data_IF_205772512857
#
_entry.id   IF_205772512857
#
_cell.length_a   1.000
_cell.length_b   1.000
_cell.length_c   1.000
_cell.angle_alpha   90.00
_cell.angle_beta   90.00
_cell.angle_gamma   90.00
#
_symmetry.space_group_name_H-M   'P 1'
#
loop_
_entity.id
_entity.type
_entity.pdbx_description
1 polymer ?
#
# COMPACT_ATOMS: atom_id res chain seq x y z
N UNK A 1 -13.19 -11.96 9.22
CA UNK A 1 -12.43 -12.18 8.60
C UNK A 1 -12.48 -11.58 7.53
N UNK A 2 -11.07 -11.11 6.57
CA UNK A 2 -11.46 -10.37 5.70
C UNK A 2 -11.44 -11.32 4.32
N UNK A 3 -12.69 -11.29 3.42
CA UNK A 3 -12.74 -11.70 2.33
C UNK A 3 -12.58 -10.80 1.31
N UNK A 4 -11.88 -11.62 0.03
CA UNK A 4 -11.68 -10.84 -1.09
C UNK A 4 -10.43 -11.27 -1.77
N UNK A 5 -10.02 -9.89 -2.98
CA UNK A 5 -8.59 -10.69 -3.31
C UNK A 5 -7.37 -9.45 -2.47
N UNK A 6 -6.58 -10.57 -2.32
CA UNK A 6 -5.58 -9.88 -1.52
C UNK A 6 -4.18 -9.65 -2.15
N UNK A 7 -3.69 -8.64 -2.21
CA UNK A 7 -2.61 -8.13 -2.95
C UNK A 7 -1.10 -7.63 -1.46
N UNK A 8 -0.09 -8.64 -2.16
CA UNK A 8 0.80 -8.62 -1.33
C UNK A 8 1.79 -8.48 -1.68
N UNK A 9 3.03 -7.10 -1.25
CA UNK A 9 3.69 -6.65 -2.02
C UNK A 9 4.82 -7.15 -0.48
N UNK A 10 6.77 -7.50 -0.84
CA UNK A 10 7.61 -7.41 0.10
C UNK A 10 8.82 -6.18 -0.70
N UNK A 11 8.60 -5.41 -1.61
CA UNK A 11 9.06 -4.72 -2.21
C UNK A 11 8.46 -3.23 -2.98
N UNK A 12 9.36 -2.60 -3.88
CA UNK A 12 8.60 -1.46 -4.56
C UNK A 12 8.40 -2.32 -6.18
N UNK A 13 6.99 -2.06 -6.03
CA UNK A 13 6.47 -2.58 -7.12
C UNK A 13 4.73 -2.03 -8.05
N UNK A 14 4.78 -2.42 -9.27
CA UNK A 14 3.34 -2.21 -9.71
C UNK A 14 2.19 -3.00 -9.32
N UNK A 15 1.10 -2.61 -9.24
CA UNK A 15 -0.28 -3.60 -8.64
C UNK A 15 -0.78 -3.26 -9.30
N UNK A 16 -1.45 -4.89 -10.52
CA UNK A 16 -2.04 -5.28 -11.46
C UNK A 16 -3.28 -5.80 -10.66
N UNK A 17 -4.36 -5.88 -11.08
CA UNK A 17 -5.25 -6.55 -10.79
C UNK A 17 -6.37 -5.79 -9.40
N UNK A 18 -5.60 -4.67 -8.73
CA UNK A 18 -6.39 -4.07 -7.50
C UNK A 18 -6.61 -2.87 -7.76
N UNK A 19 -8.07 -2.57 -8.30
CA UNK A 19 -8.10 -1.13 -8.38
C UNK A 19 -8.01 -0.20 -6.91
N UNK A 20 -8.61 -0.19 -6.07
CA UNK A 20 -8.77 0.05 -4.72
C UNK A 20 -8.33 -1.04 -3.28
N UNK A 21 -7.90 -0.48 -2.37
CA UNK A 21 -7.56 -1.09 -1.16
C UNK A 21 -8.46 -1.05 -0.30
N UNK A 22 -9.18 -1.33 0.23
CA UNK A 22 -10.43 -1.28 1.41
C UNK A 22 -9.62 -1.47 2.75
N UNK A 23 -8.27 -2.59 2.80
CA UNK A 23 -7.57 -2.40 3.90
C UNK A 23 -6.04 -2.55 3.40
N UNK A 24 -5.42 -1.77 4.52
CA UNK A 24 -3.93 -2.22 4.63
C UNK A 24 -3.44 -2.72 5.76
N UNK A 25 -2.48 -3.52 5.12
CA UNK A 25 -1.74 -4.42 6.50
C UNK A 25 0.36 -3.70 5.94
N UNK A 26 0.54 -3.03 6.82
CA UNK A 26 2.04 -2.98 6.75
C UNK A 26 2.48 -4.00 7.63
N UNK A 27 3.33 -4.88 7.34
CA UNK A 27 3.54 -5.77 7.84
C UNK A 27 5.13 -5.56 8.15
N UNK A 28 5.42 -4.53 7.04
CA UNK A 28 6.86 -4.17 7.45
C UNK A 28 7.50 -3.34 8.29
N UNK A 29 8.95 -3.10 8.23
CA UNK A 29 9.80 -2.69 9.35
C UNK A 29 10.06 -1.53 8.73
N UNK A 30 9.23 -0.41 8.02
CA UNK A 30 9.62 0.62 7.20
C UNK A 30 7.84 0.85 6.61
N UNK A 31 7.77 2.07 6.64
CA UNK A 31 6.84 3.00 5.98
C UNK A 31 6.78 2.62 4.47
N UNK A 32 5.59 2.81 4.19
CA UNK A 32 4.80 1.78 2.54
C UNK A 32 4.24 3.46 2.01
N UNK A 33 4.33 4.00 1.22
CA UNK A 33 3.10 4.88 0.11
C UNK A 33 2.63 3.83 -0.97
N UNK A 34 1.69 3.71 -1.17
CA UNK A 34 1.07 3.47 -2.07
C UNK A 34 0.61 4.69 -2.85
N UNK A 35 0.67 4.42 -4.45
CA UNK A 35 -0.03 5.51 -5.09
C UNK A 35 -1.15 4.98 -6.40
N UNK A 36 -1.93 6.15 -6.75
CA UNK A 36 -3.18 6.02 -7.18
C UNK A 36 -2.06 5.63 -9.06
N UNK A 37 -1.71 5.55 -9.26
CA UNK A 37 -1.25 5.62 -10.33
C UNK A 37 0.23 4.52 -10.64
N UNK A 38 0.65 3.97 -12.01
CA UNK A 38 1.86 3.24 -12.06
C UNK A 38 2.98 3.80 -11.81
N UNK A 39 4.43 2.79 -11.28
CA UNK A 39 5.52 3.76 -11.36
C UNK A 39 5.88 5.07 -10.45
N UNK A 40 4.47 4.65 -9.20
CA UNK A 40 5.04 5.68 -8.27
C UNK A 40 4.07 7.24 -8.84
N UNK A 41 3.00 7.02 -9.77
CA UNK A 41 2.51 9.03 -9.72
C UNK A 41 1.46 8.73 -9.16
N UNK A 42 0.93 9.84 -9.58
CA UNK A 42 -0.56 10.26 -9.10
C UNK A 42 -0.86 10.63 -7.48
N UNK A 43 -2.06 10.76 -6.61
CA UNK A 43 -1.63 10.83 -5.08
C UNK A 43 -1.31 9.62 -4.26
N UNK A 44 -0.84 9.88 -3.17
CA UNK A 44 -0.20 8.90 -2.50
C UNK A 44 -0.82 9.15 -1.19
N UNK A 45 -0.66 7.80 -0.42
CA UNK A 45 -1.17 7.45 0.79
C UNK A 45 0.05 6.94 1.24
N UNK A 46 0.59 7.30 2.55
CA UNK A 46 1.67 6.90 3.63
C UNK A 46 0.98 5.84 4.62
N UNK A 47 1.40 4.85 4.53
CA UNK A 47 1.39 3.98 6.02
C UNK A 47 2.64 3.82 6.51
N UNK A 48 2.57 4.24 7.65
CA UNK A 48 4.00 3.74 9.07
C UNK A 48 4.13 2.26 9.13
N UNK A 49 5.51 1.83 9.77
CA UNK A 49 5.56 0.57 9.67
C UNK A 49 4.89 -0.11 10.61
N UNK A 50 4.62 -1.08 10.41
CA UNK A 50 3.05 -2.03 11.32
C UNK A 50 1.95 -1.72 11.17
N UNK A 51 1.83 -0.53 11.08
CA UNK A 51 0.71 -0.01 10.85
C UNK A 51 -0.35 -1.24 9.95
N UNK A 52 -1.60 -1.03 10.94
CA UNK A 52 -2.81 -1.92 10.56
C UNK A 52 -3.86 -1.01 10.17
N UNK A 53 -4.90 -0.44 8.87
CA UNK A 53 -5.86 -0.19 8.72
C UNK A 53 -7.17 -0.89 8.17
N UNK A 54 -8.09 -1.18 9.07
CA UNK A 54 -9.15 -2.17 8.47
C UNK A 54 -9.97 -1.57 7.53
N UNK A 55 -10.09 -0.51 7.53
CA UNK A 55 -10.92 0.59 6.69
C UNK A 55 -10.44 1.48 6.28
N UNK A 56 -9.96 1.57 4.64
CA UNK A 56 -9.30 2.74 4.46
C UNK A 56 -9.91 2.63 2.45
N UNK A 57 -9.69 4.01 1.65
CA UNK A 57 -10.03 3.46 0.46
C UNK A 57 -8.50 4.19 -0.11
N UNK A 58 -7.87 3.41 -0.93
CA UNK A 58 -6.44 3.78 -1.40
C UNK A 58 -6.90 3.16 -2.79
N UNK A 59 -6.26 3.79 -3.76
CA UNK A 59 -6.17 3.39 -4.99
C UNK A 59 -4.62 2.98 -5.20
N UNK A 60 -4.59 1.21 -5.70
CA UNK A 60 -3.54 0.93 -5.72
C UNK A 60 -2.83 0.44 -6.90
N UNK A 61 -2.64 1.71 -7.60
CA UNK A 61 -1.69 1.31 -8.77
C UNK A 61 -0.29 1.34 -8.43
N UNK A 62 0.57 1.79 -7.54
CA UNK A 62 1.75 1.04 -7.17
C UNK A 62 2.50 1.18 -5.69
N UNK A 63 2.88 0.75 -5.21
CA UNK A 63 3.28 0.36 -3.48
C UNK A 63 4.84 0.77 -3.75
N UNK A 64 5.50 1.43 -2.90
CA UNK A 64 6.60 2.13 -2.47
C UNK A 64 7.21 2.05 -1.17
N UNK A 65 8.24 0.89 -0.75
CA UNK A 65 9.08 0.71 0.82
C UNK A 65 9.52 2.13 0.78
N UNK A 66 9.44 3.12 1.71
CA UNK A 66 10.42 4.38 2.11
C UNK A 66 11.60 3.54 2.92
N UNK A 67 12.75 4.51 2.91
CA UNK A 67 13.59 4.10 3.94
C UNK A 67 13.09 4.57 5.34
N UNK A 68 12.25 5.20 5.40
CA UNK A 68 11.50 5.60 6.55
C UNK A 68 11.17 4.46 7.50
N UNK A 69 10.87 5.11 8.91
CA UNK A 69 9.77 4.10 9.38
C UNK A 69 8.51 5.03 9.41
N UNK A 70 8.69 6.25 9.68
CA UNK A 70 7.41 6.63 9.52
C UNK A 70 6.93 7.76 8.00
N UNK A 71 6.03 8.17 8.27
CA UNK A 71 5.43 8.69 7.50
C UNK A 71 4.76 10.38 8.27
#
# INVERSE_FOLDING_TARGET
>A
MYSGAFYGATGNQNVTGLSSAKSVWNRSGRAVRVFSGAGGTGTSQCFAAGVQSASVSVSAGSVRFLTTTSC
#
